data_IF_154145598098
#
_entry.id   IF_154145598098
#
_cell.length_a   1.000
_cell.length_b   1.000
_cell.length_c   1.000
_cell.angle_alpha   90.00
_cell.angle_beta   90.00
_cell.angle_gamma   90.00
#
_symmetry.space_group_name_H-M   'P 1'
#
loop_
_entity.id
_entity.type
_entity.pdbx_description
1 polymer ?
#
# COMPACT_ATOMS: atom_id res chain seq x y z
N UNK A 1 -60.59 -4.83 26.56
CA UNK A 1 -59.64 -5.61 25.55
C UNK A 1 -58.17 -5.11 25.93
N UNK A 2 -57.70 -5.48 27.48
CA UNK A 2 -57.11 -4.60 27.73
C UNK A 2 -55.93 -5.11 28.51
N UNK A 3 -55.70 -6.53 29.10
CA UNK A 3 -54.87 -7.33 29.13
C UNK A 3 -53.70 -7.43 28.12
N UNK A 4 -53.44 -6.56 27.22
CA UNK A 4 -52.25 -7.63 26.31
C UNK A 4 -50.93 -6.46 26.10
N UNK A 5 -52.09 -5.09 26.06
CA UNK A 5 -51.09 -3.98 26.34
C UNK A 5 -50.15 -3.81 27.43
N UNK A 6 -50.58 -3.79 28.38
CA UNK A 6 -49.79 -3.96 29.74
C UNK A 6 -48.91 -4.79 30.15
N UNK A 7 -48.88 -5.98 29.72
CA UNK A 7 -47.67 -7.08 29.68
C UNK A 7 -46.77 -6.69 28.52
N UNK A 8 -46.84 -5.86 27.59
CA UNK A 8 -46.14 -5.39 25.99
C UNK A 8 -45.35 -4.44 27.03
N UNK A 9 -46.36 -2.98 27.63
CA UNK A 9 -45.50 -2.34 27.95
C UNK A 9 -44.49 -2.59 29.21
N UNK A 10 -45.18 -3.15 30.03
CA UNK A 10 -43.91 -3.75 31.44
C UNK A 10 -42.90 -4.40 30.81
N UNK A 11 -43.09 -5.41 29.61
CA UNK A 11 -41.85 -6.01 29.30
C UNK A 11 -41.16 -4.92 28.22
N UNK A 12 -41.76 -3.84 27.61
CA UNK A 12 -40.76 -2.86 27.10
C UNK A 12 -40.11 -2.11 28.75
N UNK A 13 -40.33 -1.26 29.67
CA UNK A 13 -40.00 -0.84 30.88
C UNK A 13 -39.37 -1.55 31.42
N UNK A 14 -39.27 -2.53 31.77
CA UNK A 14 -38.13 -3.64 32.64
C UNK A 14 -37.06 -4.19 31.87
N UNK A 15 -37.50 -4.66 30.91
CA UNK A 15 -36.11 -5.11 29.71
C UNK A 15 -35.26 -3.96 28.88
N UNK A 16 -36.51 -3.17 28.50
CA UNK A 16 -35.59 -1.84 27.75
C UNK A 16 -34.72 -0.75 28.28
N UNK A 17 -35.40 0.00 29.21
CA UNK A 17 -35.41 0.64 29.92
C UNK A 17 -33.86 0.51 31.21
N UNK A 18 -33.76 -0.46 31.59
CA UNK A 18 -32.16 -0.84 31.89
C UNK A 18 -30.99 -1.03 31.45
N UNK A 19 -30.98 -1.04 30.65
CA UNK A 19 -30.13 -1.34 29.53
C UNK A 19 -29.75 0.22 28.78
N UNK A 20 -30.52 1.44 28.51
CA UNK A 20 -30.56 2.46 28.59
C UNK A 20 -30.22 3.42 29.49
N UNK A 21 -30.26 2.85 30.98
CA UNK A 21 -29.78 3.70 31.95
C UNK A 21 -28.38 3.69 32.14
N UNK A 22 -27.38 2.96 31.60
CA UNK A 22 -26.08 3.01 32.05
C UNK A 22 -25.11 3.86 30.98
N UNK A 23 -25.07 4.74 31.00
CA UNK A 23 -24.54 5.56 30.24
C UNK A 23 -23.12 4.95 30.24
N UNK A 24 -22.07 4.37 30.81
CA UNK A 24 -21.00 3.74 30.66
C UNK A 24 -21.53 2.33 29.69
N UNK A 25 -22.43 1.58 29.91
CA UNK A 25 -22.67 0.30 28.86
C UNK A 25 -22.97 0.95 27.26
N UNK A 26 -23.63 2.51 26.92
CA UNK A 26 -23.97 2.77 26.23
C UNK A 26 -22.33 3.35 25.24
N UNK A 27 -21.36 4.14 26.21
CA UNK A 27 -20.06 5.07 25.49
C UNK A 27 -19.30 3.61 25.24
N UNK A 28 -18.79 2.42 26.04
CA UNK A 28 -18.46 1.20 25.69
C UNK A 28 -19.05 0.70 24.14
N UNK A 29 -20.49 0.54 24.30
CA UNK A 29 -21.07 -0.12 22.80
C UNK A 29 -20.74 0.99 21.79
N UNK A 30 -20.76 2.55 21.62
CA UNK A 30 -20.67 2.85 21.32
C UNK A 30 -19.32 3.08 20.72
N UNK A 31 -18.38 3.09 21.76
CA UNK A 31 -16.68 3.18 21.05
C UNK A 31 -16.35 1.66 20.49
N UNK A 32 -16.86 0.71 20.61
CA UNK A 32 -17.06 -1.00 20.12
C UNK A 32 -17.22 -0.76 18.59
N UNK A 33 -18.28 -0.26 18.58
CA UNK A 33 -19.07 -0.11 17.20
C UNK A 33 -18.14 1.30 16.42
N UNK A 34 -18.17 2.08 16.68
CA UNK A 34 -16.83 2.91 16.12
C UNK A 34 -15.61 2.85 15.62
N UNK A 35 -14.91 1.87 16.67
CA UNK A 35 -13.71 0.96 16.73
C UNK A 35 -13.76 0.13 15.52
N UNK A 36 -15.18 -0.70 15.75
CA UNK A 36 -15.04 -1.80 14.46
C UNK A 36 -15.49 -1.29 13.42
N UNK A 37 -15.82 -0.17 12.69
CA UNK A 37 -16.23 0.99 11.70
C UNK A 37 -15.20 1.24 11.27
N UNK A 38 -14.35 1.93 12.24
CA UNK A 38 -12.89 2.55 11.34
C UNK A 38 -12.05 1.69 10.95
N UNK A 39 -12.06 0.26 11.59
CA UNK A 39 -11.20 -0.96 11.38
C UNK A 39 -11.30 -1.33 9.59
N UNK A 40 -12.66 -1.42 9.60
CA UNK A 40 -13.30 -1.91 8.65
C UNK A 40 -13.43 -1.26 6.84
N UNK A 41 -12.91 0.24 7.33
CA UNK A 41 -13.24 1.70 6.24
C UNK A 41 -11.63 1.78 6.16
N UNK A 42 -11.26 2.45 7.36
CA UNK A 42 -10.30 3.42 7.33
C UNK A 42 -8.83 2.89 7.00
N UNK A 43 -8.45 1.62 7.92
CA UNK A 43 -7.23 0.98 7.92
C UNK A 43 -7.05 0.36 6.50
N UNK A 44 -7.84 -0.29 5.98
CA UNK A 44 -7.79 -0.90 4.60
C UNK A 44 -7.65 -0.11 3.78
N UNK A 45 -8.17 1.10 3.75
CA UNK A 45 -8.10 2.75 2.16
C UNK A 45 -6.71 2.99 3.11
N UNK A 46 -6.15 3.15 4.39
CA UNK A 46 -5.38 4.08 4.48
C UNK A 46 -4.04 3.06 3.70
N UNK A 47 -3.90 1.72 4.35
CA UNK A 47 -2.78 0.55 3.57
C UNK A 47 -2.44 0.74 2.49
N UNK A 48 -3.53 0.44 1.73
CA UNK A 48 -3.93 0.59 0.02
C UNK A 48 -3.18 1.80 -0.17
N UNK A 49 -3.49 3.06 0.14
CA UNK A 49 -3.38 4.45 -0.20
C UNK A 49 -1.63 4.58 -0.17
N UNK A 50 -1.24 3.59 1.07
CA UNK A 50 0.62 4.55 1.24
C UNK A 50 0.80 3.58 0.30
N UNK A 51 0.63 2.27 0.04
CA UNK A 51 1.22 1.47 -1.33
C UNK A 51 1.38 1.70 -2.65
N UNK A 52 -0.10 2.47 -3.03
CA UNK A 52 0.07 3.19 -3.94
C UNK A 52 0.98 4.41 -4.26
N UNK A 53 0.96 5.36 -3.05
CA UNK A 53 2.24 6.69 -2.72
C UNK A 53 3.73 5.71 -2.97
N UNK A 54 3.53 4.99 -2.48
CA UNK A 54 5.20 4.45 -2.34
C UNK A 54 5.46 3.90 -3.81
N UNK A 55 4.78 3.05 -4.70
CA UNK A 55 4.75 2.73 -5.79
C UNK A 55 4.66 3.78 -6.78
N UNK A 56 4.51 4.55 -6.61
CA UNK A 56 4.45 6.60 -7.18
C UNK A 56 5.45 6.87 -7.34
N UNK A 57 6.03 6.98 -6.07
CA UNK A 57 7.41 7.36 -5.92
C UNK A 57 8.35 7.15 -6.58
N UNK A 58 8.53 5.13 -6.11
CA UNK A 58 9.36 4.81 -7.73
C UNK A 58 9.20 4.93 -8.93
N UNK A 59 7.68 5.08 -9.23
CA UNK A 59 8.00 5.39 -10.89
C UNK A 59 8.15 6.92 -11.30
N UNK A 60 8.15 8.10 -10.24
CA UNK A 60 8.74 9.10 -10.80
C UNK A 60 10.01 8.64 -9.97
N UNK A 61 11.05 8.39 -9.32
CA UNK A 61 12.83 8.04 -9.63
C UNK A 61 12.61 7.03 -10.91
N UNK A 62 12.10 6.37 -11.08
CA UNK A 62 12.11 5.74 -12.76
C UNK A 62 12.13 6.60 -13.38
N UNK A 63 10.99 7.37 -13.81
CA UNK A 63 11.00 8.11 -15.15
C UNK A 63 12.33 9.49 -15.06
N UNK A 64 12.70 10.31 -13.83
CA UNK A 64 13.90 10.73 -13.94
C UNK A 64 14.95 10.11 -13.98
N UNK A 65 15.14 8.41 -13.68
CA UNK A 65 16.09 8.27 -14.13
C UNK A 65 16.63 8.19 -15.67
N UNK A 66 15.63 7.58 -16.04
CA UNK A 66 15.48 7.27 -17.58
C UNK A 66 15.50 8.62 -18.37
N UNK A 67 15.49 9.94 -18.25
CA UNK A 67 15.30 11.51 -18.63
C UNK A 67 16.74 11.77 -18.52
N UNK A 68 17.40 11.89 -17.79
CA UNK A 68 18.79 11.70 -17.23
C UNK A 68 19.52 11.21 -18.01
N UNK A 69 19.52 9.81 -18.26
CA UNK A 69 20.48 8.72 -19.02
C UNK A 69 20.59 9.15 -20.60
N UNK A 70 18.99 9.39 -20.93
CA UNK A 70 18.73 9.89 -22.34
C UNK A 70 19.15 11.19 -23.10
N UNK A 71 18.82 12.23 -21.72
CA UNK A 71 20.00 13.41 -22.22
C UNK A 71 21.42 12.82 -22.40
N UNK A 72 22.33 12.47 -21.99
CA UNK A 72 23.41 11.75 -21.25
C UNK A 72 23.97 10.96 -22.39
N UNK A 73 23.27 10.14 -23.10
CA UNK A 73 23.32 9.25 -23.99
C UNK A 73 23.67 9.64 -25.72
N UNK A 74 23.56 10.90 -25.80
CA UNK A 74 23.52 11.45 -27.16
C UNK A 74 24.88 11.01 -27.70
N UNK A 75 25.72 10.23 -27.08
CA UNK A 75 26.77 10.17 -27.38
C UNK A 75 26.94 8.31 -28.35
N UNK A 76 26.17 8.18 -29.42
CA UNK A 76 26.88 7.34 -30.42
C UNK A 76 26.88 5.71 -30.32
N UNK A 77 26.81 5.05 -29.09
CA UNK A 77 27.26 3.60 -29.05
C UNK A 77 25.97 2.69 -28.81
N UNK A 78 24.98 2.39 -29.71
CA UNK A 78 23.71 1.63 -30.27
C UNK A 78 23.70 0.55 -29.36
N UNK A 79 24.60 -0.04 -28.39
CA UNK A 79 24.73 -2.08 -27.70
C UNK A 79 24.50 -1.20 -26.00
N UNK A 80 25.21 0.32 -25.82
CA UNK A 80 24.75 0.67 -24.60
C UNK A 80 23.56 1.20 -24.82
N UNK A 81 22.26 1.71 -25.03
CA UNK A 81 21.14 2.51 -25.28
C UNK A 81 20.55 1.05 -25.45
N UNK A 82 20.45 -0.51 -25.61
CA UNK A 82 19.72 -1.15 -25.54
C UNK A 82 19.80 -1.73 -24.34
N UNK A 83 21.28 -1.87 -23.66
CA UNK A 83 21.35 -2.61 -21.95
C UNK A 83 20.50 -1.75 -21.26
N UNK A 84 20.04 -0.04 -21.08
CA UNK A 84 19.30 0.85 -20.43
C UNK A 84 18.08 0.56 -20.76
N UNK A 85 17.58 0.51 -22.21
CA UNK A 85 16.21 0.20 -22.54
C UNK A 85 15.72 -1.36 -21.96
N UNK A 86 16.58 -1.89 -21.76
CA UNK A 86 16.03 -3.62 -21.33
C UNK A 86 16.13 -3.53 -19.64
N UNK A 87 16.71 -2.79 -18.90
CA UNK A 87 16.74 -2.96 -17.75
C UNK A 87 15.71 -1.83 -17.24
N UNK A 88 15.34 -0.61 -17.68
CA UNK A 88 14.21 0.21 -17.69
C UNK A 88 12.92 -1.15 -18.08
N UNK A 89 13.03 -1.74 -18.84
CA UNK A 89 11.47 -2.31 -19.35
C UNK A 89 11.48 -3.65 -18.12
N UNK A 90 12.65 -4.18 -17.10
CA UNK A 90 12.61 -5.30 -16.52
C UNK A 90 12.22 -4.39 -15.13
N UNK A 91 12.03 -3.09 -14.75
CA UNK A 91 11.83 -2.43 -13.74
C UNK A 91 10.10 -1.70 -13.76
N UNK A 92 9.99 -1.29 -15.26
CA UNK A 92 8.32 -1.45 -15.29
C UNK A 92 8.05 -2.36 -15.65
N UNK A 93 8.22 -3.69 -15.65
CA UNK A 93 7.42 -4.69 -15.75
C UNK A 93 7.45 -5.32 -13.86
N UNK A 94 8.16 -5.01 -13.12
CA UNK A 94 8.47 -5.24 -11.81
C UNK A 94 7.58 -3.93 -11.13
N UNK A 95 7.09 -3.15 -11.49
CA UNK A 95 6.20 -2.22 -11.26
C UNK A 95 4.77 -2.62 -11.45
N UNK A 96 4.75 -2.85 -12.83
CA UNK A 96 3.12 -3.51 -12.81
C UNK A 96 3.19 -5.02 -12.41
N UNK A 97 4.18 -5.76 -11.71
CA UNK A 97 3.73 -6.81 -10.54
C UNK A 97 3.51 -6.53 -9.30
N UNK A 98 3.70 -4.79 -8.69
CA UNK A 98 3.67 -4.89 -7.73
C UNK A 98 1.93 -4.26 -7.58
N UNK A 99 2.31 -3.75 -8.74
CA UNK A 99 0.75 -2.99 -8.60
C UNK A 99 -0.66 -3.87 -9.14
N UNK A 100 -0.41 -5.08 -9.67
CA UNK A 100 -1.52 -6.29 -9.48
C UNK A 100 -1.33 -6.65 -7.74
N UNK A 101 -0.28 -6.99 -7.19
CA UNK A 101 -0.73 -7.18 -5.59
C UNK A 101 -1.14 -6.31 -4.91
N UNK A 102 -0.69 -4.74 -5.30
CA UNK A 102 -1.68 -4.08 -4.65
C UNK A 102 -3.29 -3.86 -5.00
N UNK A 103 -3.77 -3.88 -6.35
CA UNK A 103 -4.98 -4.34 -6.50
C UNK A 103 -5.71 -5.84 -5.93
N UNK A 104 -4.88 -6.49 -6.29
CA UNK A 104 -4.99 -7.99 -5.57
C UNK A 104 -5.07 -7.42 -3.51
N UNK A 105 -5.07 -7.26 -2.88
CA UNK A 105 -4.59 -6.53 -1.39
C UNK A 105 -6.11 -5.89 -1.89
N UNK A 106 -6.70 -4.87 -2.53
CA UNK A 106 -8.15 -3.77 -2.77
C UNK A 106 -9.13 -4.78 -2.95
N UNK A 107 -8.94 -5.54 -3.60
CA UNK A 107 -9.92 -6.47 -3.81
C UNK A 107 -10.22 -7.81 -2.43
N UNK A 108 -9.15 -7.90 -2.33
CA UNK A 108 -9.00 -9.46 -1.14
C UNK A 108 -10.09 -8.48 0.18
N UNK A 109 -9.63 -7.14 0.13
CA UNK A 109 -9.93 -6.52 1.95
C UNK A 109 -11.41 -5.93 1.15
N UNK A 110 -12.29 -5.42 -0.42
CA UNK A 110 -13.28 -5.20 -0.46
C UNK A 110 -14.23 -6.62 -0.77
N UNK A 111 -13.32 -7.71 -1.02
CA UNK A 111 -14.67 -9.06 -0.58
C UNK A 111 -14.86 -9.39 0.71
N UNK A 112 -13.72 -9.34 1.21
CA UNK A 112 -13.54 -9.80 2.87
C UNK A 112 -14.26 -8.95 4.17
N UNK A 113 -14.37 -7.53 3.04
CA UNK A 113 -15.08 -6.63 3.90
C UNK A 113 -17.07 -7.17 4.45
N UNK A 114 -17.32 -8.35 3.31
CA UNK A 114 -18.83 -8.90 3.37
C UNK A 114 -18.89 -9.87 4.18
N UNK A 115 -17.69 -10.22 5.11
CA UNK A 115 -17.91 -11.37 5.75
C UNK A 115 -18.29 -11.04 7.05
N UNK A 116 -18.84 -12.17 8.06
CA UNK A 116 -19.34 -11.75 9.64
C UNK A 116 -17.85 -10.91 10.32
N UNK A 117 -18.45 -9.87 11.25
CA UNK A 117 -17.18 -9.49 12.06
C UNK A 117 -15.98 -9.85 12.58
N UNK A 118 -16.49 -11.08 13.33
CA UNK A 118 -15.52 -12.78 14.17
C UNK A 118 -14.85 -13.45 12.76
N UNK A 119 -15.12 -13.21 11.68
CA UNK A 119 -14.30 -13.98 10.65
C UNK A 119 -13.38 -12.48 9.97
N UNK A 120 -13.84 -11.24 10.02
CA UNK A 120 -13.12 -10.16 9.58
C UNK A 120 -11.73 -10.28 10.72
N UNK A 121 -12.04 -9.91 11.81
CA UNK A 121 -11.31 -9.49 12.93
C UNK A 121 -10.31 -11.18 13.01
N UNK A 122 -10.70 -12.17 12.33
CA UNK A 122 -9.54 -13.21 12.90
C UNK A 122 -8.53 -13.07 12.79
N UNK A 123 -7.97 -13.74 13.92
CA UNK A 123 -6.46 -13.48 13.91
C UNK A 123 -5.20 -14.15 12.92
N UNK A 124 -6.00 -14.75 12.39
CA UNK A 124 -5.54 -15.69 11.11
C UNK A 124 -5.20 -14.44 9.85
N UNK A 125 -6.91 -14.09 9.88
CA UNK A 125 -7.01 -13.17 8.53
C UNK A 125 -5.95 -11.57 8.84
N UNK A 126 -5.93 -11.11 9.75
CA UNK A 126 -5.31 -9.53 10.63
C UNK A 126 -3.75 -10.48 9.92
N UNK A 127 -3.32 -11.09 10.80
CA UNK A 127 -1.95 -11.52 10.03
C UNK A 127 -1.38 -11.92 8.80
N UNK A 128 -2.17 -12.34 8.07
CA UNK A 128 -2.07 -13.02 6.74
C UNK A 128 -2.14 -12.15 5.38
N UNK A 129 -3.22 -10.66 6.22
CA UNK A 129 -2.88 -9.18 5.71
C UNK A 129 -1.80 -8.21 5.85
N UNK A 130 -1.55 -8.15 6.80
CA UNK A 130 -0.28 -7.25 7.56
C UNK A 130 1.00 -7.75 7.29
N UNK A 131 1.04 -9.46 6.33
CA UNK A 131 2.01 -10.16 6.05
C UNK A 131 2.21 -9.76 4.85
N UNK A 132 0.94 -9.75 3.92
CA UNK A 132 0.99 -9.98 2.43
C UNK A 132 1.20 -8.28 2.41
N UNK A 133 1.14 -6.92 3.24
CA UNK A 133 1.42 -5.84 3.29
C UNK A 133 2.85 -5.51 3.20
N UNK A 134 2.99 -6.07 3.61
CA UNK A 134 4.93 -6.23 4.26
C UNK A 134 5.69 -6.68 3.29
N UNK A 135 5.43 -7.76 2.85
CA UNK A 135 5.97 -8.12 1.34
C UNK A 135 5.71 -6.82 0.29
N UNK A 136 4.76 -6.69 0.09
CA UNK A 136 4.60 -5.71 -0.57
C UNK A 136 5.40 -4.68 -0.51
N UNK A 137 5.50 -3.75 0.80
CA UNK A 137 6.10 -2.88 0.71
C UNK A 137 7.71 -3.32 0.49
N UNK A 138 8.59 -4.61 1.21
CA UNK A 138 9.64 -4.94 0.75
C UNK A 138 10.24 -4.99 -0.60
N UNK A 139 8.82 -5.26 -1.77
CA UNK A 139 9.31 -5.38 -2.83
C UNK A 139 9.15 -3.60 -3.81
N UNK A 140 8.38 -3.15 -2.69
CA UNK A 140 8.34 -1.77 -4.11
C UNK A 140 9.93 -1.01 -2.93
N UNK A 141 10.06 -1.48 -1.68
CA UNK A 141 11.38 -0.81 -1.52
C UNK A 141 12.49 -1.23 -1.74
N UNK A 142 12.70 -3.06 -2.36
CA UNK A 142 13.62 -3.31 -3.19
C UNK A 142 14.22 -2.79 -4.61
N UNK A 143 13.06 -2.57 -5.25
CA UNK A 143 12.84 -2.28 -6.73
C UNK A 143 12.99 -0.49 -6.57
N UNK A 144 13.25 0.01 -5.50
CA UNK A 144 13.52 1.85 -5.34
C UNK A 144 15.34 1.57 -5.21
N UNK A 145 15.72 0.77 -4.59
CA UNK A 145 17.38 0.65 -4.15
C UNK A 145 17.71 -0.14 -5.28
N UNK A 146 17.59 -0.81 -6.41
CA UNK A 146 17.87 -0.86 -7.23
C UNK A 146 17.81 -0.23 -8.24
N UNK A 147 17.25 0.89 -8.45
CA UNK A 147 17.36 1.63 -9.31
C UNK A 147 17.98 2.37 -9.02
N UNK A 148 17.91 3.17 -7.72
CA UNK A 148 18.90 3.99 -7.27
C UNK A 148 20.66 3.42 -7.31
N UNK A 149 20.73 2.09 -7.02
CA UNK A 149 22.04 2.26 -7.29
C UNK A 149 22.64 1.41 -8.27
N UNK A 150 21.62 1.85 -9.52
CA UNK A 150 21.73 1.81 -10.90
C UNK A 150 22.23 2.87 -11.35
N UNK A 151 21.78 3.90 -10.89
CA UNK A 151 22.01 5.23 -10.80
C UNK A 151 23.17 5.61 -10.23
N UNK A 152 23.67 5.48 -9.40
CA UNK A 152 24.76 5.63 -8.83
C UNK A 152 25.83 4.86 -9.54
N UNK A 153 25.80 4.13 -9.83
CA UNK A 153 26.93 3.16 -11.01
C UNK A 153 27.28 3.87 -11.97
N UNK A 154 25.65 4.54 -12.71
CA UNK A 154 26.20 5.39 -14.36
C UNK A 154 26.73 6.57 -13.76
N UNK A 155 26.23 7.30 -12.23
CA UNK A 155 26.83 8.28 -12.15
C UNK A 155 28.30 8.36 -11.81
N UNK A 156 29.03 7.43 -11.36
CA UNK A 156 30.77 7.17 -10.44
C UNK A 156 31.25 6.82 -12.49
N UNK A 157 30.33 5.71 -13.04
CA UNK A 157 31.35 5.67 -14.99
C UNK A 157 31.57 6.82 -15.81
N UNK A 158 30.54 8.08 -15.40
CA UNK A 158 30.15 9.05 -16.42
C UNK A 158 31.84 9.83 -15.83
N UNK A 159 31.62 10.30 -14.07
CA UNK A 159 33.05 10.56 -13.43
C UNK A 159 34.24 9.93 -13.84
N UNK A 160 34.24 9.03 -14.14
CA UNK A 160 35.66 8.23 -13.94
C UNK A 160 35.76 8.53 -16.01
N UNK A 161 34.81 8.33 -16.67
CA UNK A 161 35.12 8.70 -18.19
C UNK A 161 35.69 10.33 -18.08
N UNK A 162 34.93 10.94 -17.67
CA UNK A 162 35.76 12.12 -17.85
C UNK A 162 36.79 12.60 -16.92
N UNK A 163 37.26 12.06 -16.41
CA UNK A 163 38.77 12.38 -15.44
C UNK A 163 39.36 11.58 -16.80
N UNK A 164 39.22 10.49 -17.31
CA UNK A 164 40.01 9.99 -18.14
C UNK A 164 40.01 10.71 -19.56
N UNK A 165 39.14 11.27 -19.84
CA UNK A 165 38.80 11.94 -21.27
C UNK A 165 40.34 13.67 -20.82
N UNK A 166 40.02 14.24 -19.59
CA UNK A 166 41.02 15.33 -19.31
C UNK A 166 42.70 14.72 -18.82
N UNK A 167 42.79 13.49 -18.75
CA UNK A 167 43.88 13.21 -18.70
C UNK A 167 44.59 12.51 -20.24
N UNK A 168 44.03 12.46 -20.74
CA UNK A 168 44.54 12.26 -22.24
C UNK A 168 44.53 13.53 -23.40
N UNK A 169 43.95 14.84 -22.77
CA UNK A 169 44.18 16.17 -23.11
C UNK A 169 45.79 16.91 -22.71
N UNK A 170 46.27 16.45 -22.30
CA UNK A 170 47.62 17.01 -21.43
C UNK A 170 48.62 16.39 -21.82
#
# INVERSE_FOLDING_TARGET
>A
MDLSVDAFTQILTQYIFPITSSPILWTLASTLGASIILHRTCVPCTTVRKLRLARSAVDILLASHNLMELVSGSSNLPLYNEIIVREYMDYQRHLLRIQQKIDDISVNECTAQKLPWKDYLSPTRVFNHVFTISLCYKDIRTLQRKIEHSKALSSKRRSDLMVQLHATEV
#
